data_IF_901213919584
#
_entry.id   IF_901213919584
#
_cell.length_a   1.000
_cell.length_b   1.000
_cell.length_c   1.000
_cell.angle_alpha   90.00
_cell.angle_beta   90.00
_cell.angle_gamma   90.00
#
_symmetry.space_group_name_H-M   'P 1'
#
loop_
_entity.id
_entity.type
_entity.pdbx_description
1 polymer ?
#
# COMPACT_ATOMS: atom_id res chain seq x y z
N UNK A 1 44.00 33.37 17.84
CA UNK A 1 43.04 33.45 17.12
C UNK A 1 42.50 32.14 16.02
N UNK A 2 43.47 31.31 16.74
CA UNK A 2 42.87 29.91 15.31
C UNK A 2 41.83 29.47 15.76
N UNK A 3 41.34 29.06 17.13
CA UNK A 3 40.10 28.35 17.45
C UNK A 3 38.72 28.85 16.88
N UNK A 4 38.29 30.29 16.38
CA UNK A 4 36.81 30.65 15.87
C UNK A 4 37.23 30.91 14.47
N UNK A 5 38.46 29.89 13.20
CA UNK A 5 38.50 29.74 12.00
C UNK A 5 37.76 27.92 12.12
N UNK A 6 38.02 27.42 12.82
CA UNK A 6 37.50 25.60 12.84
C UNK A 6 36.01 25.47 12.79
N UNK A 7 35.42 26.65 14.07
CA UNK A 7 33.91 26.38 14.18
C UNK A 7 32.67 26.56 13.10
N UNK A 8 33.03 27.15 12.11
CA UNK A 8 32.12 27.40 10.82
C UNK A 8 32.67 25.88 9.61
N UNK A 9 33.66 25.45 9.75
CA UNK A 9 34.16 24.40 8.62
C UNK A 9 33.40 23.27 9.73
N UNK A 10 33.26 22.86 10.88
CA UNK A 10 32.67 22.29 11.45
C UNK A 10 31.09 21.65 11.53
N UNK A 11 31.04 23.34 11.74
CA UNK A 11 29.11 23.54 11.02
C UNK A 11 28.69 22.99 10.05
N UNK A 12 29.98 23.42 8.85
CA UNK A 12 29.14 22.84 7.34
C UNK A 12 29.13 21.76 7.50
N UNK A 13 30.03 20.51 7.91
CA UNK A 13 30.44 19.63 7.90
C UNK A 13 29.20 18.59 7.91
N UNK A 14 29.12 18.75 9.66
CA UNK A 14 28.18 18.82 10.10
C UNK A 14 26.37 19.10 9.44
N UNK A 15 25.87 20.32 8.62
CA UNK A 15 25.16 20.05 8.37
C UNK A 15 24.69 19.01 6.96
N UNK A 16 26.02 19.27 6.14
CA UNK A 16 26.15 18.07 4.76
C UNK A 16 25.76 17.20 5.25
N UNK A 17 26.53 16.73 6.08
CA UNK A 17 26.04 14.94 6.61
C UNK A 17 24.79 14.82 7.04
N UNK A 18 24.22 15.98 7.51
CA UNK A 18 23.26 15.73 7.82
C UNK A 18 21.39 16.20 6.74
N UNK A 19 22.40 16.51 6.03
CA UNK A 19 21.47 16.87 4.55
C UNK A 19 21.57 15.78 3.66
N UNK A 20 22.38 14.72 3.43
CA UNK A 20 23.12 13.68 3.02
C UNK A 20 22.19 12.44 3.30
N UNK A 21 22.39 12.53 4.99
CA UNK A 21 21.44 11.66 6.23
C UNK A 21 19.84 11.79 5.77
N UNK A 22 19.22 12.85 5.68
CA UNK A 22 17.88 13.39 4.99
C UNK A 22 17.90 12.42 3.30
N UNK A 23 18.22 13.17 2.88
CA UNK A 23 18.16 12.92 1.35
C UNK A 23 18.33 11.30 0.97
N UNK A 24 19.43 10.74 2.12
CA UNK A 24 18.94 9.18 1.67
C UNK A 24 17.77 8.41 2.25
N UNK A 25 17.18 9.04 3.60
CA UNK A 25 15.95 8.61 4.13
C UNK A 25 15.35 8.67 3.07
N UNK A 26 14.49 9.75 3.11
CA UNK A 26 14.04 10.06 1.49
C UNK A 26 13.85 9.40 0.53
N UNK A 27 15.03 9.50 -0.14
CA UNK A 27 15.61 8.12 -1.00
C UNK A 27 14.84 6.81 -0.65
N UNK A 28 15.37 6.44 0.26
CA UNK A 28 15.05 5.51 0.69
C UNK A 28 13.36 4.99 0.55
N UNK A 29 12.48 6.02 1.28
CA UNK A 29 11.24 5.74 1.34
C UNK A 29 10.36 5.93 0.27
N UNK A 30 11.50 6.72 -0.95
CA UNK A 30 10.83 6.66 -2.06
C UNK A 30 11.21 4.95 -3.19
N UNK A 31 12.20 4.98 -3.02
CA UNK A 31 12.91 3.41 -3.79
C UNK A 31 12.47 2.12 -3.09
N UNK A 32 12.36 1.57 -1.44
CA UNK A 32 11.53 0.48 -1.44
C UNK A 32 10.78 0.58 -1.24
N UNK A 33 10.36 -0.72 -2.18
CA UNK A 33 9.07 -1.09 -2.48
C UNK A 33 8.43 -1.71 -1.11
N UNK A 34 7.23 -0.82 -0.66
CA UNK A 34 6.86 -0.81 0.45
C UNK A 34 6.22 -2.56 0.82
N UNK A 35 7.47 -3.42 0.59
CA UNK A 35 5.97 -4.83 1.12
C UNK A 35 5.20 -5.35 2.07
N UNK A 36 5.45 -4.52 2.99
CA UNK A 36 4.74 -4.17 3.77
C UNK A 36 2.74 -3.96 3.32
N UNK A 37 3.04 -3.00 1.85
CA UNK A 37 1.98 -2.66 0.89
C UNK A 37 1.36 -3.72 0.43
N UNK A 38 2.04 -4.57 -0.49
CA UNK A 38 1.93 -5.68 -1.38
C UNK A 38 1.25 -6.72 -0.39
N UNK A 39 2.28 -7.22 0.50
CA UNK A 39 1.36 -8.31 2.48
C UNK A 39 -0.02 -7.47 1.81
N UNK A 40 -0.31 -6.42 2.47
CA UNK A 40 -1.45 -5.44 2.61
C UNK A 40 -3.01 -5.86 1.93
N UNK A 41 -1.96 -5.64 0.55
CA UNK A 41 -3.36 -5.95 -0.65
C UNK A 41 -3.29 -7.67 -0.77
N UNK A 42 -2.51 -8.60 -1.11
CA UNK A 42 -2.40 -9.56 -0.90
C UNK A 42 -3.73 -9.85 -0.37
N UNK A 43 -3.52 -10.05 1.69
CA UNK A 43 -3.99 -10.61 2.79
C UNK A 43 -5.44 -9.94 2.58
N UNK A 44 -5.79 -8.33 1.87
CA UNK A 44 -6.85 -7.92 2.02
C UNK A 44 -7.78 -8.47 0.20
N UNK A 45 -6.94 -9.24 -0.76
CA UNK A 45 -7.79 -9.49 -1.85
C UNK A 45 -8.59 -10.63 -1.11
N UNK A 46 -7.53 -11.85 -0.59
CA UNK A 46 -7.94 -12.68 0.00
C UNK A 46 -8.81 -13.08 0.88
N UNK A 47 -8.91 -12.21 1.77
CA UNK A 47 -10.15 -11.47 2.25
C UNK A 47 -11.64 -11.97 1.36
N UNK A 48 -11.35 -10.81 0.44
CA UNK A 48 -12.54 -10.62 -0.75
C UNK A 48 -12.91 -11.90 -0.88
N UNK A 49 -11.89 -12.88 -1.48
CA UNK A 49 -12.13 -14.15 -2.51
C UNK A 49 -12.38 -15.41 -1.48
N UNK A 50 -12.51 -14.86 0.13
CA UNK A 50 -12.91 -16.24 1.13
C UNK A 50 -14.37 -15.67 1.03
N UNK A 51 -14.67 -14.34 1.01
CA UNK A 51 -16.15 -14.19 1.65
C UNK A 51 -16.86 -13.84 -0.11
N UNK A 52 -16.33 -14.17 -1.47
CA UNK A 52 -16.98 -14.89 -2.82
C UNK A 52 -17.45 -16.50 -2.51
N UNK A 53 -16.13 -16.37 -2.11
CA UNK A 53 -16.16 -18.43 -2.13
C UNK A 53 -16.90 -19.43 -0.63
N UNK A 54 -17.36 -18.40 0.53
CA UNK A 54 -18.07 -18.54 1.54
C UNK A 54 -19.72 -18.57 1.02
N UNK A 55 -19.59 -17.98 0.02
CA UNK A 55 -21.25 -17.43 -0.30
C UNK A 55 -21.84 -18.58 -0.49
N UNK A 56 -23.47 -18.82 -0.44
CA UNK A 56 -24.01 -19.88 -0.29
C UNK A 56 -24.56 -20.26 -2.05
N UNK A 57 -24.84 -19.00 -2.59
CA UNK A 57 -25.05 -18.95 -4.04
C UNK A 57 -23.86 -18.59 -5.01
N UNK A 58 -23.49 -19.17 -5.90
CA UNK A 58 -22.67 -18.34 -7.01
C UNK A 58 -22.83 -17.20 -7.51
N UNK A 59 -22.04 -16.65 -6.32
CA UNK A 59 -22.22 -14.58 -6.17
C UNK A 59 -20.80 -14.50 -7.24
N UNK A 60 -20.02 -15.11 -7.62
CA UNK A 60 -18.81 -14.91 -8.70
C UNK A 60 -19.67 -14.30 -10.09
N UNK A 61 -18.93 -13.22 -10.20
CA UNK A 61 -19.71 -12.72 -11.65
C UNK A 61 -20.43 -11.36 -11.11
N UNK A 62 -20.99 -11.36 -9.62
CA UNK A 62 -22.11 -10.56 -9.19
C UNK A 62 -21.09 -9.40 -8.58
N UNK A 63 -21.37 -8.04 -9.98
CA UNK A 63 -20.85 -6.72 -9.15
C UNK A 63 -20.98 -5.78 -8.28
N UNK A 64 -22.40 -6.02 -7.56
CA UNK A 64 -22.97 -6.04 -6.25
C UNK A 64 -22.34 -6.48 -5.19
N UNK A 65 -22.22 -7.40 -5.24
CA UNK A 65 -21.71 -8.75 -4.47
C UNK A 65 -19.91 -8.57 -4.14
N UNK A 66 -19.40 -8.07 -4.97
CA UNK A 66 -18.11 -7.93 -5.28
C UNK A 66 -18.04 -6.71 -4.28
N UNK A 67 -18.88 -5.30 -4.98
CA UNK A 67 -18.50 -4.20 -4.54
C UNK A 67 -18.96 -4.62 -2.91
N UNK A 68 -19.67 -5.37 -2.07
CA UNK A 68 -19.85 -5.59 -0.72
C UNK A 68 -19.04 -6.22 0.09
N UNK A 69 -18.54 -6.84 -1.14
CA UNK A 69 -17.46 -7.89 -0.29
C UNK A 69 -15.73 -6.91 -0.07
N UNK A 70 -15.55 -6.30 -1.10
CA UNK A 70 -14.47 -4.94 -0.69
C UNK A 70 -14.63 -4.29 0.31
N UNK A 71 -16.09 -3.39 0.25
CA UNK A 71 -15.80 -2.19 1.77
C UNK A 71 -16.50 -3.27 2.85
N UNK A 72 -16.65 -4.62 2.75
CA UNK A 72 -16.69 -4.96 4.03
C UNK A 72 -15.22 -5.95 4.57
N UNK A 73 -14.69 -6.23 3.51
CA UNK A 73 -12.91 -6.37 3.51
C UNK A 73 -12.24 -5.39 4.28
N UNK A 74 -12.69 -3.85 4.47
CA UNK A 74 -12.32 -2.84 4.95
C UNK A 74 -13.04 -2.03 6.17
N UNK A 75 -13.95 -2.49 6.42
CA UNK A 75 -14.84 -2.27 7.35
C UNK A 75 -14.14 -2.84 9.01
N UNK A 76 -13.72 -2.17 9.77
CA UNK A 76 -13.17 -2.15 10.80
C UNK A 76 -11.29 -2.17 10.98
N UNK A 77 -10.51 -1.72 9.86
CA UNK A 77 -9.24 -1.59 9.58
C UNK A 77 -8.95 -0.39 8.76
N UNK A 78 -10.36 0.67 8.48
CA UNK A 78 -10.01 2.22 8.58
C UNK A 78 -8.86 3.13 8.96
N UNK A 79 -8.69 2.49 10.19
CA UNK A 79 -7.93 3.11 11.40
C UNK A 79 -6.41 3.03 10.81
N UNK A 80 -5.88 1.74 10.56
CA UNK A 80 -4.64 1.06 10.76
C UNK A 80 -3.87 1.68 9.59
N UNK A 81 -3.80 2.48 8.47
CA UNK A 81 -3.61 3.41 7.98
C UNK A 81 -3.26 4.24 6.72
N UNK A 82 -4.63 4.18 6.74
CA UNK A 82 -5.73 4.51 5.34
C UNK A 82 -5.19 3.43 4.25
N UNK A 83 -4.34 2.61 3.99
CA UNK A 83 -4.04 1.76 2.77
C UNK A 83 -5.28 0.66 2.43
N UNK A 84 -6.10 0.75 3.49
CA UNK A 84 -7.17 -0.51 2.74
C UNK A 84 -8.39 0.76 2.32
N UNK A 85 -8.18 1.87 2.36
CA UNK A 85 -9.16 2.96 1.47
C UNK A 85 -8.26 3.24 0.10
N UNK A 86 -7.41 2.91 -0.14
CA UNK A 86 -6.54 2.77 -1.26
C UNK A 86 -6.60 1.06 -1.95
N UNK A 87 -6.02 0.35 -1.62
CA UNK A 87 -6.60 -0.85 -2.42
C UNK A 87 -8.23 -0.81 -2.50
N UNK A 88 -8.81 -0.99 -1.73
CA UNK A 88 -10.45 -0.28 -1.93
C UNK A 88 -10.89 0.55 -2.63
N UNK A 89 -10.01 1.74 -3.30
CA UNK A 89 -10.38 2.39 -4.57
C UNK A 89 -9.81 1.49 -5.64
N UNK A 90 -8.51 1.41 -5.36
CA UNK A 90 -7.78 0.10 -6.56
C UNK A 90 -8.76 -0.71 -7.75
N UNK A 91 -9.09 -1.54 -6.45
CA UNK A 91 -10.19 -2.70 -7.24
C UNK A 91 -11.50 -2.22 -7.25
N UNK A 92 -12.40 -0.94 -7.11
CA UNK A 92 -13.58 -0.78 -7.41
C UNK A 92 -13.40 0.40 -8.47
N UNK A 93 -12.00 0.60 -9.27
CA UNK A 93 -12.36 1.43 -10.17
C UNK A 93 -12.44 0.26 -11.42
N UNK A 94 -12.46 -0.66 -11.43
CA UNK A 94 -12.98 -1.93 -12.40
C UNK A 94 -13.15 -3.45 -11.89
N UNK A 95 -14.37 -2.64 -11.19
CA UNK A 95 -15.23 -4.10 -10.79
C UNK A 95 -15.45 -5.20 -11.41
N UNK A 96 -15.51 -4.80 -12.90
CA UNK A 96 -15.63 -6.28 -13.67
C UNK A 96 -14.76 -6.88 -14.03
N UNK A 97 -13.27 -5.84 -14.30
CA UNK A 97 -12.58 -7.24 -14.53
C UNK A 97 -11.79 -7.77 -12.69
N UNK A 98 -11.97 -6.97 -11.87
CA UNK A 98 -11.51 -7.43 -10.65
C UNK A 98 -12.40 -8.60 -9.72
N UNK A 99 -13.99 -9.01 -10.07
CA UNK A 99 -14.50 -9.92 -9.34
C UNK A 99 -14.11 -11.43 -9.93
N UNK A 100 -13.58 -11.09 -10.94
CA UNK A 100 -12.96 -12.25 -11.09
C UNK A 100 -11.20 -12.73 -11.32
N UNK A 101 -10.73 -11.59 -11.57
CA UNK A 101 -9.18 -11.52 -11.07
C UNK A 101 -8.62 -11.76 -9.77
N UNK A 102 -9.93 -11.97 -8.78
CA UNK A 102 -9.29 -11.85 -7.37
C UNK A 102 -9.00 -13.65 -6.76
N UNK A 103 -9.36 -13.89 -7.86
CA UNK A 103 -8.82 -15.51 -7.89
C UNK A 103 -7.08 -15.65 -7.50
N UNK A 104 -6.37 -14.51 -8.28
CA UNK A 104 -4.71 -14.72 -8.20
C UNK A 104 -4.87 -13.43 -7.25
N UNK A 105 -4.86 -13.25 -6.02
CA UNK A 105 -4.57 -12.17 -5.29
C UNK A 105 -3.14 -11.36 -5.42
N UNK A 106 -2.26 -12.50 -6.30
CA UNK A 106 -0.91 -11.12 -6.13
C UNK A 106 -1.20 -10.47 -7.81
N UNK A 107 -1.80 -11.07 -8.72
CA UNK A 107 -1.59 -10.53 -9.96
C UNK A 107 -2.99 -9.12 -9.81
N UNK A 108 -3.59 -9.29 -8.90
CA UNK A 108 -4.75 -8.62 -8.88
C UNK A 108 -4.06 -7.57 -8.12
N UNK A 109 -3.64 -7.29 -6.95
CA UNK A 109 -2.74 -6.66 -6.74
C UNK A 109 -1.71 -5.79 -7.33
N UNK A 110 -1.30 -6.46 -8.10
CA UNK A 110 -0.20 -5.76 -9.23
C UNK A 110 -0.98 -4.90 -10.26
N UNK A 111 -1.95 -5.65 -10.97
CA UNK A 111 -2.72 -4.58 -11.49
C UNK A 111 -3.59 -3.52 -10.96
N UNK A 112 -3.62 -3.12 -9.53
CA UNK A 112 -3.88 -1.83 -9.06
C UNK A 112 -2.48 -1.52 -8.50
N UNK A 113 -1.39 -1.45 -8.95
CA UNK A 113 0.14 -0.80 -8.64
C UNK A 113 -0.24 -0.89 -6.88
N UNK A 114 -0.47 -1.79 -6.11
CA UNK A 114 -0.20 -2.09 -4.57
C UNK A 114 0.58 -3.13 -4.62
N UNK A 115 1.26 -3.88 -5.47
CA UNK A 115 2.71 -4.88 -5.74
C UNK A 115 3.22 -4.27 -7.32
#
# INVERSE_FOLDING_TARGET
>A
MLLLRHFPILARTIFAIFALAIAGLLLHRLTVPDKSHCAGCIGYALKINSMIDDARDNVRGNAQFFRYAVDKACAGRLLDSGRCLEHRRGFLRDKARYFHGIEDPYAACRAISAC
#
